data_IF_494763864267
#
_entry.id   IF_494763864267
#
_cell.length_a   1.000
_cell.length_b   1.000
_cell.length_c   1.000
_cell.angle_alpha   90.00
_cell.angle_beta   90.00
_cell.angle_gamma   90.00
#
_symmetry.space_group_name_H-M   'P 1'
#
loop_
_entity.id
_entity.type
_entity.pdbx_description
1 polymer ?
#
# COMPACT_ATOMS: atom_id res chain seq x y z
N UNK A 1 13.27 35.04 19.03
CA UNK A 1 11.73 34.37 18.71
C UNK A 1 12.19 33.55 17.19
N UNK A 2 12.48 32.62 17.18
CA UNK A 2 12.73 31.73 15.71
C UNK A 2 11.41 31.35 15.26
N UNK A 3 11.56 31.87 14.00
CA UNK A 3 10.62 31.75 13.00
C UNK A 3 10.84 30.61 13.01
N UNK A 4 9.10 29.65 13.09
CA UNK A 4 9.10 27.91 12.48
C UNK A 4 9.54 27.63 11.45
N UNK A 5 10.42 27.17 10.68
CA UNK A 5 10.38 26.59 9.58
C UNK A 5 9.14 26.62 8.52
N UNK A 6 9.22 26.81 7.39
CA UNK A 6 7.82 26.73 6.52
C UNK A 6 7.70 25.75 6.41
N UNK A 7 6.01 24.82 6.75
CA UNK A 7 5.54 23.92 6.82
C UNK A 7 5.68 23.55 4.76
N UNK A 8 6.61 22.06 4.73
CA UNK A 8 6.32 21.84 3.30
C UNK A 8 5.10 21.42 2.64
N UNK A 9 5.03 22.27 1.48
CA UNK A 9 3.71 21.84 0.88
C UNK A 9 3.35 20.30 0.83
N UNK A 10 1.63 20.15 1.23
CA UNK A 10 1.30 18.60 1.24
C UNK A 10 1.22 18.02 0.14
N UNK A 11 1.13 18.64 -1.07
CA UNK A 11 0.48 18.23 -2.22
C UNK A 11 1.18 19.01 -3.60
N UNK A 12 1.98 18.46 -4.53
CA UNK A 12 1.89 18.76 -6.25
C UNK A 12 1.26 18.54 -7.21
N UNK A 13 0.19 17.82 -6.93
CA UNK A 13 -0.97 17.29 -7.44
C UNK A 13 -2.12 17.67 -7.46
N UNK A 14 -3.40 18.67 -7.82
CA UNK A 14 -4.47 18.79 -7.27
C UNK A 14 -5.19 18.77 -8.41
N UNK A 15 -6.70 18.50 -7.99
CA UNK A 15 -7.39 17.57 -9.18
C UNK A 15 -8.87 18.31 -8.34
N UNK A 16 -9.42 19.84 -9.63
CA UNK A 16 -10.53 20.73 -9.39
C UNK A 16 -12.00 19.69 -9.70
N UNK A 17 -12.80 19.72 -9.37
CA UNK A 17 -14.54 19.83 -10.48
C UNK A 17 -14.29 21.21 -11.66
N UNK A 18 -15.43 21.35 -12.02
CA UNK A 18 -15.64 22.38 -12.60
C UNK A 18 -15.92 23.59 -11.75
N UNK A 19 -16.12 23.72 -10.89
CA UNK A 19 -17.13 24.70 -9.88
C UNK A 19 -15.77 25.04 -9.36
N UNK A 20 -14.71 24.28 -8.98
CA UNK A 20 -13.14 24.93 -8.66
C UNK A 20 -12.89 24.48 -7.34
N UNK A 21 -13.70 23.51 -6.89
CA UNK A 21 -13.65 22.47 -5.52
C UNK A 21 -12.36 21.63 -5.88
N UNK A 22 -11.49 21.61 -5.14
CA UNK A 22 -10.83 19.93 -4.70
C UNK A 22 -11.36 18.92 -4.65
N UNK A 23 -10.98 18.06 -5.67
CA UNK A 23 -11.72 16.48 -5.84
C UNK A 23 -11.29 15.65 -5.20
N UNK A 24 -9.67 15.90 -5.72
CA UNK A 24 -8.21 15.11 -5.20
C UNK A 24 -6.75 15.64 -5.63
N UNK A 25 -6.43 15.02 -4.78
CA UNK A 25 -4.76 15.51 -4.98
C UNK A 25 -3.66 14.64 -4.09
N UNK A 26 -2.24 14.59 -4.24
CA UNK A 26 -1.25 13.69 -3.75
C UNK A 26 -0.02 14.48 -4.02
N UNK A 27 1.14 13.91 -3.26
CA UNK A 27 2.25 14.16 -3.42
C UNK A 27 2.47 13.27 -4.89
N UNK A 28 3.59 13.70 -5.46
CA UNK A 28 4.14 12.93 -6.92
C UNK A 28 5.39 13.10 -6.54
N UNK A 29 5.89 11.85 -6.48
CA UNK A 29 7.19 11.31 -6.63
C UNK A 29 7.59 11.12 -7.86
N UNK A 30 6.83 10.71 -8.64
CA UNK A 30 7.61 10.51 -9.99
C UNK A 30 7.55 8.52 -10.63
N UNK A 31 6.22 8.42 -9.94
CA UNK A 31 6.23 6.73 -9.43
C UNK A 31 4.85 7.18 -9.58
N UNK A 32 3.74 7.50 -9.69
CA UNK A 32 2.37 7.32 -9.76
C UNK A 32 2.07 8.03 -11.49
N UNK A 33 2.06 6.51 -11.92
CA UNK A 33 1.10 6.85 -13.25
C UNK A 33 -0.41 6.98 -13.50
N UNK A 34 -0.97 7.90 -14.56
CA UNK A 34 -2.21 8.19 -14.84
C UNK A 34 -3.22 7.01 -14.64
N UNK A 35 -3.09 5.80 -15.25
CA UNK A 35 -3.57 4.52 -14.67
C UNK A 35 -3.86 4.24 -13.80
N UNK A 36 -3.14 4.42 -13.01
CA UNK A 36 -2.99 4.10 -11.69
C UNK A 36 -4.02 5.17 -11.04
N UNK A 37 -3.87 6.54 -11.14
CA UNK A 37 -4.13 7.53 -10.39
C UNK A 37 -6.15 7.57 -11.23
N UNK A 38 -6.21 6.90 -12.19
CA UNK A 38 -7.60 6.99 -12.56
C UNK A 38 -8.08 5.83 -11.64
N UNK A 39 -7.74 4.49 -11.29
CA UNK A 39 -8.13 4.00 -10.56
C UNK A 39 -8.59 3.97 -9.12
N UNK A 40 -7.33 4.70 -8.60
CA UNK A 40 -7.69 5.45 -7.41
C UNK A 40 -8.40 6.51 -6.95
N UNK A 41 -8.70 6.96 -8.24
CA UNK A 41 -10.21 7.98 -8.74
C UNK A 41 -11.55 7.05 -8.35
N UNK A 42 -11.55 5.86 -8.90
CA UNK A 42 -12.53 5.20 -8.84
C UNK A 42 -13.38 4.44 -7.47
N UNK A 43 -12.49 4.64 -6.84
CA UNK A 43 -12.74 5.08 -5.21
C UNK A 43 -13.66 5.73 -4.48
N UNK A 44 -12.95 6.61 -4.94
CA UNK A 44 -14.14 7.61 -4.08
C UNK A 44 -14.74 9.02 -5.04
N UNK A 45 -14.53 9.22 -6.44
CA UNK A 45 -15.22 9.58 -7.82
C UNK A 45 -16.67 9.02 -8.06
N UNK A 46 -17.43 8.84 -7.45
CA UNK A 46 -18.92 8.43 -7.95
C UNK A 46 -19.56 9.29 -8.88
N UNK A 47 -19.60 9.08 -10.22
CA UNK A 47 -20.35 9.40 -11.24
C UNK A 47 -21.08 8.70 -11.93
N UNK A 48 -22.86 9.10 -12.41
CA UNK A 48 -23.57 8.20 -13.09
C UNK A 48 -22.61 7.96 -14.55
N UNK A 49 -21.74 9.12 -15.15
CA UNK A 49 -21.16 9.32 -16.48
C UNK A 49 -20.09 8.93 -16.65
N UNK A 50 -19.48 8.94 -17.80
CA UNK A 50 -17.84 8.88 -17.77
C UNK A 50 -17.11 10.16 -17.79
N UNK A 51 -16.10 10.50 -16.83
CA UNK A 51 -15.53 11.53 -16.78
C UNK A 51 -13.81 11.71 -17.15
N UNK A 52 -13.14 12.62 -17.20
CA UNK A 52 -11.72 12.87 -17.84
C UNK A 52 -11.29 13.84 -17.21
N UNK A 53 -9.79 13.61 -17.20
CA UNK A 53 -9.28 14.97 -16.70
C UNK A 53 -8.33 15.67 -17.39
N UNK A 54 -8.08 16.86 -17.18
CA UNK A 54 -7.78 17.85 -18.17
C UNK A 54 -6.52 18.62 -17.31
N UNK A 55 -5.62 19.05 -18.20
CA UNK A 55 -5.01 20.30 -17.84
C UNK A 55 -5.70 21.54 -17.17
N UNK A 56 -5.50 22.01 -16.20
CA UNK A 56 -6.37 23.24 -15.57
C UNK A 56 -5.30 24.72 -16.34
N UNK A 57 -5.41 24.84 -17.38
CA UNK A 57 -5.51 26.24 -17.86
C UNK A 57 -6.38 27.50 -17.46
N UNK A 58 -5.81 28.14 -16.22
CA UNK A 58 -6.11 29.58 -15.79
C UNK A 58 -7.17 30.00 -16.50
N UNK A 59 -6.44 29.95 -17.68
CA UNK A 59 -6.99 31.69 -18.75
C UNK A 59 -7.85 30.67 -20.39
N UNK A 60 -7.71 29.66 -20.25
CA UNK A 60 -8.17 29.17 -21.72
C UNK A 60 -9.33 28.64 -21.85
N UNK A 61 -10.38 29.08 -22.49
CA UNK A 61 -12.23 28.47 -22.54
C UNK A 61 -12.02 27.22 -23.04
N UNK A 62 -10.94 26.61 -23.45
CA UNK A 62 -10.75 25.30 -23.99
C UNK A 62 -9.57 24.85 -23.37
N UNK A 63 -10.13 23.20 -23.05
CA UNK A 63 -9.65 22.39 -22.28
C UNK A 63 -8.58 21.48 -23.34
N UNK A 64 -7.54 21.18 -22.48
CA UNK A 64 -6.78 20.42 -24.15
C UNK A 64 -7.03 19.16 -23.60
N UNK A 65 -6.07 18.46 -24.59
CA UNK A 65 -6.61 16.56 -24.68
C UNK A 65 -6.80 16.38 -23.46
N UNK A 66 -7.87 15.75 -23.09
CA UNK A 66 -7.99 14.96 -21.86
C UNK A 66 -6.79 13.84 -21.88
N UNK A 67 -6.18 13.46 -20.52
CA UNK A 67 -5.08 12.22 -20.13
C UNK A 67 -5.83 11.09 -20.33
N UNK A 68 -5.07 10.31 -21.01
CA UNK A 68 -5.45 8.87 -21.07
C UNK A 68 -4.89 7.86 -20.10
N UNK A 69 -6.20 6.95 -19.50
CA UNK A 69 -5.27 5.93 -18.59
C UNK A 69 -4.81 5.33 -19.19
N UNK A 70 -2.93 5.50 -18.87
CA UNK A 70 -2.15 4.97 -19.38
C UNK A 70 -0.59 4.98 -18.59
N UNK A 71 0.34 4.64 -18.86
CA UNK A 71 1.66 4.38 -18.15
C UNK A 71 2.10 5.56 -17.97
N UNK A 72 1.98 6.68 -18.59
CA UNK A 72 2.45 8.03 -18.42
C UNK A 72 2.58 8.27 -16.89
N UNK A 73 3.54 8.95 -16.28
CA UNK A 73 3.55 9.53 -14.71
C UNK A 73 2.72 10.65 -15.04
N UNK A 74 2.28 11.18 -13.84
CA UNK A 74 1.32 12.08 -13.52
C UNK A 74 2.11 13.32 -13.05
N UNK A 75 2.23 14.36 -13.91
CA UNK A 75 3.46 15.79 -13.53
C UNK A 75 2.45 15.92 -12.49
N UNK A 76 3.27 16.87 -11.64
CA UNK A 76 2.71 17.74 -10.45
C UNK A 76 2.38 18.74 -11.66
N UNK A 77 1.09 19.41 -10.74
CA UNK A 77 0.45 20.16 -11.58
C UNK A 77 -1.34 20.49 -11.24
N UNK A 78 -1.83 21.45 -11.85
CA UNK A 78 -3.48 21.03 -11.35
C UNK A 78 -3.94 20.67 -12.42
N UNK A 79 -5.07 20.26 -11.92
CA UNK A 79 -6.17 19.73 -13.02
C UNK A 79 -7.39 19.81 -13.25
N UNK A 80 -8.35 19.39 -14.28
CA UNK A 80 -9.81 19.78 -13.80
C UNK A 80 -10.41 18.09 -14.20
N UNK A 81 -11.05 17.86 -13.63
CA UNK A 81 -11.84 16.40 -13.61
C UNK A 81 -13.28 17.26 -14.40
N UNK A 82 -13.40 16.68 -15.49
CA UNK A 82 -14.96 17.41 -16.43
C UNK A 82 -15.53 15.75 -16.06
N UNK A 83 -16.74 15.80 -16.11
CA UNK A 83 -18.14 14.92 -16.10
C UNK A 83 -18.94 15.38 -17.02
N UNK A 84 -19.78 15.01 -17.74
CA UNK A 84 -21.03 15.13 -18.70
C UNK A 84 -22.33 15.24 -17.35
N UNK A 85 -22.07 15.15 -16.47
CA UNK A 85 -23.13 15.34 -14.55
C UNK A 85 -22.30 15.55 -13.58
N UNK A 86 -23.31 15.69 -12.66
CA UNK A 86 -22.70 16.50 -11.42
C UNK A 86 -21.68 15.24 -11.03
N UNK A 87 -20.46 15.35 -10.10
CA UNK A 87 -20.02 13.91 -9.78
C UNK A 87 -20.45 14.69 -8.16
N UNK A 88 -21.14 13.89 -7.36
CA UNK A 88 -21.43 13.88 -6.23
C UNK A 88 -20.10 13.23 -5.45
N UNK A 89 -19.75 13.83 -4.67
CA UNK A 89 -18.48 13.50 -3.86
C UNK A 89 -19.17 12.49 -2.27
N UNK A 90 -20.10 11.04 -2.48
CA UNK A 90 -20.42 10.62 -1.52
C UNK A 90 -18.96 10.42 -0.70
N UNK A 91 -18.90 10.75 0.18
CA UNK A 91 -17.76 10.18 1.37
C UNK A 91 -17.99 8.81 1.86
N UNK A 92 -17.56 7.91 0.85
CA UNK A 92 -17.27 7.02 1.89
C UNK A 92 -16.44 6.96 3.08
N UNK A 93 -16.65 6.79 4.00
CA UNK A 93 -15.99 6.65 5.46
C UNK A 93 -14.64 6.31 5.48
N UNK A 94 -14.09 7.24 5.75
CA UNK A 94 -12.21 6.83 6.09
C UNK A 94 -12.27 6.40 7.80
N UNK A 95 -11.43 5.73 8.04
CA UNK A 95 -11.06 5.50 9.24
C UNK A 95 -10.22 6.19 10.29
N UNK A 96 -11.22 6.99 11.46
CA UNK A 96 -10.83 7.61 11.83
C UNK A 96 -9.02 7.30 12.80
N UNK A 97 -7.92 8.10 12.68
CA UNK A 97 -6.71 8.08 13.44
C UNK A 97 -6.99 7.13 14.74
N UNK A 98 -5.89 6.04 14.96
CA UNK A 98 -5.90 5.69 16.18
C UNK A 98 -4.98 6.80 17.03
N UNK A 99 -5.74 7.49 18.31
CA UNK A 99 -5.38 8.17 19.27
C UNK A 99 -4.44 7.24 19.96
N UNK A 100 -4.12 6.36 20.08
CA UNK A 100 -2.86 5.95 20.99
C UNK A 100 -2.17 5.39 19.62
N UNK A 101 -1.16 5.73 19.57
CA UNK A 101 -0.15 4.64 18.47
C UNK A 101 -0.16 3.49 19.23
N UNK A 102 -0.38 2.30 18.11
CA UNK A 102 -0.68 1.27 18.19
C UNK A 102 0.93 0.10 18.86
N UNK A 103 1.46 1.10 19.13
CA UNK A 103 3.15 0.65 20.16
C UNK A 103 2.91 0.16 21.66
N UNK A 104 2.57 -1.75 21.46
CA UNK A 104 2.66 -2.03 22.97
C UNK A 104 3.36 -1.69 23.79
N UNK A 105 2.86 -1.89 24.66
CA UNK A 105 4.05 -1.88 26.12
C UNK A 105 5.11 -3.17 25.40
N UNK A 106 6.14 -2.95 25.95
CA UNK A 106 7.01 -4.25 25.80
C UNK A 106 6.52 -4.98 26.78
N UNK A 107 6.64 -6.70 25.98
CA UNK A 107 6.42 -7.53 26.40
C UNK A 107 5.05 -8.23 25.55
N UNK A 108 4.15 -7.69 25.27
CA UNK A 108 3.07 -8.77 24.60
C UNK A 108 3.48 -9.56 23.31
N UNK A 109 2.91 -10.60 23.45
CA UNK A 109 3.36 -11.67 23.26
C UNK A 109 3.19 -11.71 21.50
N UNK A 110 2.50 -10.92 21.11
CA UNK A 110 2.21 -10.47 19.76
C UNK A 110 3.88 -9.97 18.85
N UNK A 111 3.96 -9.11 19.72
CA UNK A 111 5.39 -8.20 19.23
C UNK A 111 6.35 -9.05 19.24
N UNK A 112 6.78 -10.16 19.94
CA UNK A 112 7.92 -11.22 20.04
C UNK A 112 7.40 -11.97 18.76
N UNK A 113 6.00 -12.48 18.63
CA UNK A 113 5.89 -13.43 17.34
C UNK A 113 6.44 -12.58 15.70
N UNK A 114 6.09 -11.44 15.75
CA UNK A 114 5.93 -10.56 14.36
C UNK A 114 7.70 -10.33 14.49
N UNK A 115 8.27 -10.11 15.47
CA UNK A 115 9.84 -9.75 15.28
C UNK A 115 10.37 -10.94 15.00
N UNK A 116 10.36 -12.19 15.79
CA UNK A 116 10.85 -13.32 15.60
C UNK A 116 10.81 -13.93 13.78
N UNK A 117 9.20 -13.62 13.20
CA UNK A 117 9.42 -14.14 11.91
C UNK A 117 9.81 -13.17 10.86
N UNK A 118 9.82 -12.11 11.48
CA UNK A 118 10.28 -10.40 10.37
C UNK A 118 12.07 -10.10 10.55
N UNK A 119 12.50 -10.24 11.75
CA UNK A 119 13.86 -9.44 11.88
C UNK A 119 14.33 -8.46 10.91
N UNK A 120 13.51 -7.76 10.71
CA UNK A 120 13.60 -6.33 9.95
C UNK A 120 12.76 -5.60 9.52
N UNK A 121 12.99 -4.15 9.35
CA UNK A 121 12.04 -3.45 8.64
C UNK A 121 11.35 -3.95 7.59
N UNK A 122 9.91 -4.27 7.57
CA UNK A 122 9.76 -4.79 6.13
C UNK A 122 9.60 -3.86 4.93
N UNK A 123 9.59 -2.13 5.34
CA UNK A 123 9.37 -0.93 4.26
C UNK A 123 10.84 -1.25 3.92
N UNK A 124 11.91 -1.22 4.74
CA UNK A 124 13.15 -0.78 4.41
C UNK A 124 14.41 -1.87 4.62
N UNK A 125 14.02 -2.85 4.92
CA UNK A 125 14.72 -3.83 5.08
C UNK A 125 16.16 -3.70 6.43
N UNK A 126 15.91 -2.57 6.95
CA UNK A 126 16.83 -2.76 8.21
C UNK A 126 16.31 -4.08 9.22
N UNK A 127 18.18 -4.53 9.21
CA UNK A 127 17.82 -5.06 10.43
C UNK A 127 17.78 -4.97 11.57
N UNK A 128 17.27 -5.66 12.93
CA UNK A 128 17.96 -5.64 14.59
C UNK A 128 18.50 -4.79 15.00
N UNK A 129 19.92 -5.74 14.28
CA UNK A 129 21.53 -6.00 15.11
C UNK A 129 21.84 -4.12 14.31
N UNK A 130 21.37 -3.55 13.83
CA UNK A 130 21.64 -2.30 13.46
C UNK A 130 21.32 -1.15 14.44
N UNK A 131 20.78 -1.27 15.79
CA UNK A 131 20.86 -0.55 16.88
C UNK A 131 19.51 0.28 16.76
N UNK A 132 18.91 -0.44 15.57
CA UNK A 132 17.47 0.19 15.07
C UNK A 132 16.09 -0.24 16.44
N UNK A 133 15.43 0.41 16.91
CA UNK A 133 14.68 0.19 17.32
C UNK A 133 13.17 -0.70 16.57
N UNK A 134 13.23 -1.57 16.51
CA UNK A 134 12.40 -2.05 15.39
C UNK A 134 10.41 -2.48 16.34
N UNK A 135 9.03 -2.07 15.64
CA UNK A 135 8.09 -2.32 16.91
C UNK A 135 7.07 -2.46 15.56
N UNK A 136 6.16 -4.03 16.03
CA UNK A 136 5.00 -4.35 15.55
C UNK A 136 4.23 -3.61 15.45
N UNK A 137 3.68 -3.36 13.92
CA UNK A 137 2.75 -2.54 13.58
C UNK A 137 1.53 -3.16 13.06
N UNK A 138 0.27 -2.41 14.00
CA UNK A 138 -0.74 -3.46 13.18
C UNK A 138 -1.69 -2.81 11.50
N UNK A 139 -1.01 -4.02 10.58
CA UNK A 139 -2.34 -3.45 9.24
C UNK A 139 -3.78 -2.84 9.32
N UNK A 140 -4.32 -3.91 10.25
CA UNK A 140 -5.52 -3.56 10.83
C UNK A 140 -5.63 -2.82 11.88
N UNK A 141 -5.84 -1.80 12.13
CA UNK A 141 -5.70 -1.02 13.73
C UNK A 141 -6.97 -2.45 14.48
N UNK A 142 -6.46 -2.15 16.18
CA UNK A 142 -6.84 -2.93 17.10
C UNK A 142 -8.20 -2.32 17.40
N UNK A 143 -8.00 -0.64 17.26
CA UNK A 143 -9.14 0.04 17.57
C UNK A 143 -10.41 0.09 16.79
N UNK A 144 -10.26 -0.82 15.97
CA UNK A 144 -11.73 -1.05 14.92
C UNK A 144 -12.19 -2.86 15.21
N UNK A 145 -12.01 -3.22 16.03
CA UNK A 145 -12.43 -4.64 16.73
C UNK A 145 -14.10 -5.13 15.79
N UNK A 146 -15.06 -4.26 16.36
CA UNK A 146 -15.84 -4.22 15.87
C UNK A 146 -16.19 -4.25 14.21
N UNK A 147 -15.59 -3.16 13.78
CA UNK A 147 -15.76 -3.32 12.12
C UNK A 147 -14.31 -5.03 11.73
N UNK A 148 -13.42 -5.25 12.33
CA UNK A 148 -12.96 -6.34 11.75
C UNK A 148 -13.33 -7.34 11.98
N UNK A 149 -14.51 -7.74 13.30
CA UNK A 149 -15.35 -8.78 13.14
C UNK A 149 -16.75 -8.66 12.42
N UNK A 150 -16.69 -7.52 11.86
CA UNK A 150 -18.52 -7.41 10.73
C UNK A 150 -17.92 -7.39 9.65
N UNK A 151 -16.60 -7.47 9.24
CA UNK A 151 -15.67 -7.96 7.64
C UNK A 151 -15.87 -9.23 7.82
N UNK A 152 -15.59 -9.78 8.76
CA UNK A 152 -15.41 -11.57 8.63
C UNK A 152 -13.71 -11.68 8.23
N UNK A 153 -12.78 -10.68 9.19
CA UNK A 153 -11.15 -11.28 9.46
C UNK A 153 -11.25 -12.31 9.71
N UNK A 154 -11.36 -12.19 11.47
CA UNK A 154 -11.14 -13.20 12.01
C UNK A 154 -11.28 -15.04 11.12
N UNK A 155 -12.34 -15.12 10.63
CA UNK A 155 -12.57 -16.33 9.28
C UNK A 155 -11.74 -16.66 8.29
N UNK A 156 -10.74 -15.59 7.92
CA UNK A 156 -9.83 -15.27 7.06
C UNK A 156 -7.93 -15.25 7.43
N UNK A 157 -8.07 -15.78 8.76
CA UNK A 157 -7.06 -15.42 9.30
C UNK A 157 -6.20 -17.18 9.08
N UNK A 158 -5.89 -17.41 8.70
CA UNK A 158 -4.87 -19.19 8.50
C UNK A 158 -4.17 -19.10 9.85
N UNK A 159 -3.02 -18.17 10.52
CA UNK A 159 -2.36 -18.13 11.24
C UNK A 159 -2.85 -19.59 11.95
N UNK A 160 -1.76 -20.24 12.75
CA UNK A 160 -1.31 -21.27 13.65
C UNK A 160 -1.38 -21.39 14.85
N UNK A 161 -0.94 -19.68 15.03
CA UNK A 161 -0.20 -19.74 16.86
C UNK A 161 -1.94 -20.18 17.87
N UNK A 162 -1.14 -19.96 19.00
CA UNK A 162 -1.92 -20.28 19.97
C UNK A 162 -3.23 -19.29 19.92
N UNK A 163 -4.94 -19.39 20.35
CA UNK A 163 -5.87 -18.59 20.27
C UNK A 163 -5.63 -17.39 21.50
N UNK A 164 -4.54 -17.56 22.38
CA UNK A 164 -4.15 -16.88 23.08
C UNK A 164 -3.08 -15.14 22.78
N UNK A 165 -2.48 -15.94 21.75
CA UNK A 165 -1.51 -15.16 20.97
C UNK A 165 -1.83 -13.97 20.03
N UNK A 166 -2.64 -14.74 19.46
CA UNK A 166 -3.17 -14.24 18.16
C UNK A 166 -4.45 -12.98 18.62
N UNK A 167 -4.62 -13.02 20.39
CA UNK A 167 -5.49 -11.83 20.64
C UNK A 167 -6.73 -12.13 20.65
N UNK A 168 -6.98 -13.49 20.97
CA UNK A 168 -8.08 -14.29 21.22
C UNK A 168 -9.30 -14.76 20.41
N UNK A 169 -10.42 -15.11 20.21
CA UNK A 169 -11.41 -15.12 19.38
C UNK A 169 -11.09 -15.04 18.13
N UNK A 170 -11.09 -13.20 18.23
CA UNK A 170 -11.47 -12.33 17.41
C UNK A 170 -9.90 -12.40 16.12
N UNK A 171 -8.82 -13.52 16.75
CA UNK A 171 -7.47 -13.24 15.79
C UNK A 171 -6.92 -11.84 15.46
N UNK A 172 -7.12 -10.93 15.93
CA UNK A 172 -6.79 -9.25 15.55
C UNK A 172 -5.43 -9.27 16.04
N UNK A 173 -4.42 -10.03 16.75
CA UNK A 173 -3.62 -10.16 17.21
C UNK A 173 -2.58 -11.38 16.01
N UNK A 174 -3.01 -11.98 15.30
CA UNK A 174 -2.18 -12.68 14.01
C UNK A 174 -1.06 -11.85 13.87
N UNK A 175 -0.21 -12.94 13.52
CA UNK A 175 0.61 -12.45 12.64
C UNK A 175 0.20 -11.84 11.23
N UNK A 176 -0.68 -12.36 10.53
CA UNK A 176 -0.80 -12.04 9.14
C UNK A 176 -1.51 -10.32 9.50
N UNK A 177 -1.96 -10.02 10.40
CA UNK A 177 -2.58 -8.63 10.88
C UNK A 177 -0.87 -7.38 10.98
N UNK A 178 0.26 -7.91 11.20
CA UNK A 178 1.28 -7.18 11.56
C UNK A 178 2.23 -7.46 10.95
N UNK A 179 2.56 -6.03 10.82
CA UNK A 179 4.58 -5.46 9.83
C UNK A 179 5.22 -5.19 11.31
N UNK A 180 6.71 -5.44 11.05
CA UNK A 180 7.56 -4.98 11.91
C UNK A 180 8.58 -3.91 11.04
N UNK A 181 8.21 -2.67 11.95
CA UNK A 181 8.62 -1.26 11.10
C UNK A 181 9.53 -0.73 11.85
N UNK A 182 10.42 0.55 10.97
CA UNK A 182 11.39 1.39 12.00
C UNK A 182 10.02 2.56 12.39
N UNK A 183 10.68 3.36 13.96
CA UNK A 183 10.19 3.85 14.26
C UNK A 183 9.30 5.48 13.60
N UNK A 184 9.81 5.80 12.38
CA UNK A 184 9.25 6.83 11.85
C UNK A 184 8.21 6.09 10.54
N UNK A 185 8.70 5.45 9.85
CA UNK A 185 7.87 4.11 8.97
C UNK A 185 6.93 3.99 9.70
N UNK A 186 6.75 3.27 11.12
CA UNK A 186 5.25 3.34 12.07
C UNK A 186 4.25 4.34 12.21
N UNK A 187 5.43 5.44 12.37
CA UNK A 187 4.64 6.71 12.65
C UNK A 187 3.51 7.12 11.43
N UNK A 188 4.21 6.76 10.19
CA UNK A 188 3.90 7.07 8.94
C UNK A 188 2.55 6.34 8.56
N UNK A 189 3.08 4.68 8.90
CA UNK A 189 2.12 4.08 8.84
C UNK A 189 0.67 3.90 9.40
N UNK A 190 0.77 4.17 10.61
CA UNK A 190 -0.13 4.55 11.44
C UNK A 190 -1.31 5.53 10.85
N UNK A 191 -0.53 6.83 10.49
CA UNK A 191 -1.26 7.69 9.68
C UNK A 191 -2.08 7.36 8.27
N UNK A 192 -1.52 6.52 8.24
CA UNK A 192 -2.23 6.08 6.71
C UNK A 192 -0.89 6.71 5.53
N UNK A 193 -0.17 7.90 5.67
CA UNK A 193 0.67 8.40 4.87
C UNK A 193 1.69 7.31 3.74
N UNK A 194 1.30 6.10 4.33
CA UNK A 194 2.48 4.74 3.50
C UNK A 194 0.99 3.84 3.45
N UNK A 195 1.43 3.16 2.67
CA UNK A 195 0.33 2.03 2.03
C UNK A 195 1.16 1.31 0.94
N UNK A 196 0.81 0.16 1.40
CA UNK A 196 1.18 -1.11 0.53
C UNK A 196 0.20 -1.56 -0.93
N UNK A 197 0.59 -1.61 -1.97
CA UNK A 197 -0.68 -2.07 -2.77
C UNK A 197 0.36 -4.06 -3.48
N UNK A 198 -1.12 -4.87 -2.76
CA UNK A 198 -0.40 -6.37 -2.74
C UNK A 198 -0.83 -6.85 -4.30
N UNK A 199 -1.84 -5.93 -5.07
CA UNK A 199 -1.49 -6.30 -6.38
C UNK A 199 -0.85 -5.96 -7.55
N UNK A 200 -0.20 -4.49 -6.64
CA UNK A 200 1.52 -3.86 -7.90
C UNK A 200 2.44 -4.29 -6.90
N UNK A 201 2.96 -6.15 -6.81
CA UNK A 201 3.82 -6.33 -6.61
C UNK A 201 4.41 -5.86 -5.37
N UNK A 202 3.77 -5.63 -4.16
CA UNK A 202 3.29 -5.08 -2.94
C UNK A 202 4.36 -4.06 -3.01
N UNK A 203 4.37 -2.94 -3.84
CA UNK A 203 4.89 -1.51 -4.04
C UNK A 203 3.94 -0.69 -3.02
N UNK A 204 5.09 0.07 -2.15
CA UNK A 204 5.18 1.07 -1.29
C UNK A 204 4.98 2.57 -1.52
N UNK A 205 3.80 3.20 -1.39
CA UNK A 205 3.22 4.64 -1.57
C UNK A 205 3.08 5.52 -0.43
N UNK A 206 4.11 6.29 -1.00
CA UNK A 206 3.70 7.34 0.21
C UNK A 206 2.94 8.77 -0.50
N UNK A 207 1.47 8.54 0.41
CA UNK A 207 0.54 9.87 0.08
C UNK A 207 0.68 11.08 0.15
N UNK A 208 1.95 11.87 1.37
CA UNK A 208 1.82 12.56 1.85
C UNK A 208 3.54 13.00 1.15
N UNK A 209 4.03 14.58 1.23
CA UNK A 209 5.07 14.89 1.38
C UNK A 209 6.23 14.70 2.42
N UNK A 210 7.72 13.88 1.91
CA UNK A 210 8.39 13.52 3.12
C UNK A 210 8.69 12.28 3.38
N UNK A 211 7.59 11.56 2.22
CA UNK A 211 8.33 10.02 2.39
C UNK A 211 8.61 9.45 0.90
N UNK A 212 9.69 10.17 0.64
CA UNK A 212 10.81 9.97 -0.55
C UNK A 212 11.25 8.66 -0.24
N UNK A 213 11.78 8.62 0.88
CA UNK A 213 12.63 7.41 1.18
C UNK A 213 11.79 5.99 1.17
N UNK A 214 10.74 6.35 0.92
CA UNK A 214 9.74 4.73 1.12
C UNK A 214 9.23 4.69 -0.57
N UNK A 215 8.69 5.61 -1.23
CA UNK A 215 8.05 5.44 -2.26
C UNK A 215 8.43 4.68 -3.20
N UNK A 216 7.85 4.01 -3.77
CA UNK A 216 8.27 2.87 -4.72
C UNK A 216 9.09 1.80 -3.95
N UNK A 217 9.31 1.62 -3.29
CA UNK A 217 10.00 0.51 -2.66
C UNK A 217 8.86 -0.76 -2.25
N UNK A 218 9.14 -1.82 -2.23
CA UNK A 218 8.65 -3.09 -1.94
C UNK A 218 8.99 -3.76 -0.97
N UNK A 219 7.21 -3.85 -0.61
CA UNK A 219 7.58 -4.65 0.76
C UNK A 219 8.54 -6.00 1.05
N UNK A 220 9.09 -6.11 2.02
CA UNK A 220 10.09 -7.05 2.20
C UNK A 220 9.33 -8.52 2.52
N UNK A 221 9.00 -9.48 2.04
CA UNK A 221 8.36 -10.93 2.36
C UNK A 221 9.11 -12.13 1.68
N UNK A 222 10.80 -11.60 0.82
CA UNK A 222 10.43 -12.75 0.27
C UNK A 222 11.18 -13.96 1.50
N UNK A 223 11.49 -13.94 3.27
CA UNK A 223 12.21 -14.79 3.87
C UNK A 223 11.02 -15.36 4.21
N UNK A 224 9.55 -14.83 3.95
CA UNK A 224 8.57 -15.91 4.75
C UNK A 224 7.83 -16.76 3.87
N UNK A 225 8.09 -17.77 4.03
CA UNK A 225 8.11 -19.00 3.14
C UNK A 225 6.60 -20.05 3.29
N UNK A 226 6.29 -19.60 4.62
CA UNK A 226 4.87 -20.31 5.23
C UNK A 226 3.85 -19.34 4.99
N UNK A 227 2.67 -19.40 4.05
CA UNK A 227 1.48 -18.43 3.87
C UNK A 227 0.49 -18.57 4.62
N UNK A 228 0.97 -19.35 5.98
CA UNK A 228 -0.51 -18.85 7.42
C UNK A 228 0.42 -17.56 8.03
N UNK A 229 1.84 -17.59 7.91
CA UNK A 229 2.97 -16.33 8.34
C UNK A 229 2.89 -15.12 7.38
N UNK A 230 1.96 -14.64 6.34
CA UNK A 230 2.67 -13.95 5.84
C UNK A 230 1.41 -12.91 6.05
N UNK A 231 1.66 -11.71 6.03
CA UNK A 231 0.47 -10.46 5.65
C UNK A 231 -0.38 -10.69 4.99
N UNK A 232 -1.73 -10.71 5.79
CA UNK A 232 -2.75 -10.97 4.74
C UNK A 232 -3.20 -10.08 3.77
N UNK A 233 -3.01 -10.30 1.93
CA UNK A 233 -3.40 -9.04 1.21
C UNK A 233 -4.47 -7.99 1.48
N UNK A 234 -5.66 -8.96 2.10
CA UNK A 234 -6.82 -8.26 2.05
C UNK A 234 -6.81 -7.41 3.25
N UNK A 235 -5.41 -6.86 3.78
CA UNK A 235 -5.79 -6.28 5.15
C UNK A 235 -4.43 -4.95 4.37
N UNK A 236 -3.59 -5.48 3.42
CA UNK A 236 -2.86 -4.62 3.03
C UNK A 236 -3.45 -3.82 2.20
N UNK A 237 -4.20 -4.30 1.22
CA UNK A 237 -5.39 -3.71 0.34
C UNK A 237 -6.33 -2.64 1.22
N UNK A 238 -6.77 -3.03 2.23
CA UNK A 238 -7.68 -1.99 2.99
C UNK A 238 -7.09 -1.10 3.94
N UNK A 239 -5.77 -1.38 4.18
CA UNK A 239 -4.87 -0.13 4.23
C UNK A 239 -4.24 0.64 3.51
N UNK A 240 -4.22 0.22 2.48
CA UNK A 240 -3.82 1.30 0.82
C UNK A 240 -5.13 2.09 0.86
N UNK A 241 -5.90 1.51 0.88
CA UNK A 241 -7.49 2.07 0.59
C UNK A 241 -7.64 3.11 1.84
N UNK A 242 -7.42 2.90 2.80
CA UNK A 242 -7.56 4.17 3.84
C UNK A 242 -6.72 5.46 3.77
N UNK A 243 -5.64 5.30 3.02
CA UNK A 243 -4.43 5.97 2.60
C UNK A 243 -4.69 6.89 1.20
N UNK A 244 -5.46 6.16 0.49
CA UNK A 244 -6.61 6.78 -0.95
C UNK A 244 -7.10 7.69 -0.05
N UNK A 245 -8.21 7.28 0.67
CA UNK A 245 -9.36 7.81 1.20
C UNK A 245 -9.17 8.89 2.39
N UNK A 246 -7.92 9.12 3.02
CA UNK A 246 -7.66 10.09 3.66
C UNK A 246 -6.69 11.03 3.52
N UNK A 247 -6.01 10.79 2.19
CA UNK A 247 -5.10 11.61 1.76
C UNK A 247 -5.38 12.53 0.12
N UNK A 248 -6.14 11.42 -0.40
CA UNK A 248 -5.98 11.31 -1.57
C UNK A 248 -7.21 12.39 -2.38
N UNK A 249 -8.11 12.08 -1.34
CA UNK A 249 -9.82 12.54 -1.92
C UNK A 249 -10.01 14.17 -1.05
N UNK A 250 -10.60 15.30 -2.20
CA UNK A 250 -10.72 16.06 -1.74
C UNK A 250 -9.42 16.84 -1.25
N UNK A 251 -9.41 17.88 -0.07
CA UNK A 251 -8.35 18.16 0.31
C UNK A 251 -7.40 17.84 1.18
N UNK A 252 -7.97 16.41 1.27
CA UNK A 252 -7.14 15.78 2.15
C UNK A 252 -7.42 16.01 3.90
N UNK A 253 -7.30 14.77 4.97
CA UNK A 253 -7.45 15.57 6.15
C UNK A 253 -6.51 16.45 5.91
N UNK A 254 -6.40 17.69 7.61
CA UNK A 254 -6.07 18.38 8.09
C UNK A 254 -5.01 17.38 9.25
N UNK A 255 -3.98 18.63 9.25
CA UNK A 255 -2.99 17.95 10.00
C UNK A 255 -3.48 18.40 11.45
N UNK A 256 -3.53 16.85 12.50
CA UNK A 256 -3.81 17.16 13.63
C UNK A 256 -3.87 18.59 14.63
N UNK A 257 -2.38 19.28 14.22
CA UNK A 257 -1.90 20.54 14.84
C UNK A 257 -2.72 22.12 14.35
N UNK A 258 -3.63 21.56 13.09
CA UNK A 258 -4.16 23.12 12.54
C UNK A 258 -5.53 23.43 13.80
N UNK A 259 -5.69 22.64 14.72
CA UNK A 259 -6.72 22.80 15.85
C UNK A 259 -6.02 23.71 16.77
N UNK A 260 -5.26 23.78 16.95
CA UNK A 260 -4.07 24.32 18.09
C UNK A 260 -3.83 26.13 17.86
N UNK A 261 -4.16 26.69 16.40
CA UNK A 261 -4.44 28.12 16.38
C UNK A 261 -5.21 28.85 16.34
N UNK A 262 -6.39 28.48 16.99
CA UNK A 262 -7.23 29.39 16.98
C UNK A 262 -8.27 29.57 18.28
N UNK A 263 -7.42 31.21 18.48
CA UNK A 263 -7.52 31.66 19.84
C UNK A 263 -6.85 31.64 21.52
N UNK A 264 -5.88 32.39 21.54
CA UNK A 264 -5.07 32.51 22.63
C UNK A 264 -5.84 34.02 22.55
N UNK A 265 -6.81 34.53 23.43
CA UNK A 265 -7.23 35.55 23.99
C UNK A 265 -8.31 35.30 25.06
N UNK A 266 -7.83 35.78 26.85
CA UNK A 266 -8.57 35.33 28.04
C UNK A 266 -8.99 33.96 28.72
N UNK A 267 -7.72 33.66 29.85
CA UNK A 267 -8.03 33.88 30.39
C UNK A 267 -8.92 32.94 31.75
N UNK A 268 -8.05 31.86 32.36
CA UNK A 268 -9.04 31.06 33.93
C UNK A 268 -9.19 30.22 33.45
N UNK A 269 -8.52 28.68 33.94
CA UNK A 269 -9.63 27.85 35.08
C UNK A 269 -10.55 26.38 33.94
N UNK A 270 -9.56 25.52 33.84
CA UNK A 270 -10.39 23.63 33.82
C UNK A 270 -10.50 23.40 32.38
N UNK A 271 -10.17 22.48 31.93
CA UNK A 271 -9.86 21.65 30.92
C UNK A 271 -11.47 21.70 30.54
N UNK A 272 -11.88 21.81 29.44
CA UNK A 272 -13.14 22.04 28.69
C UNK A 272 -13.50 20.44 28.03
N UNK A 273 -14.33 19.76 28.58
CA UNK A 273 -14.28 18.83 28.17
C UNK A 273 -15.91 18.83 26.94
N UNK A 274 -14.94 18.72 25.77
CA UNK A 274 -14.97 18.79 24.55
C UNK A 274 -15.20 17.66 23.88
N UNK A 275 -14.37 16.89 23.49
CA UNK A 275 -14.31 15.36 23.25
C UNK A 275 -15.14 14.43 22.89
N UNK A 276 -16.14 14.52 23.97
CA UNK A 276 -17.01 13.56 24.41
C UNK A 276 -18.36 13.86 23.35
N UNK A 277 -18.62 14.75 23.00
CA UNK A 277 -19.67 14.88 22.01
C UNK A 277 -20.06 14.13 20.73
N UNK A 278 -18.42 14.17 20.30
CA UNK A 278 -18.55 13.33 19.09
C UNK A 278 -19.24 12.06 19.21
N UNK A 279 -18.65 11.52 20.39
CA UNK A 279 -19.09 10.04 20.37
C UNK A 279 -20.37 9.54 20.23
N UNK A 280 -21.89 10.63 20.70
CA UNK A 280 -22.44 10.53 21.15
C UNK A 280 -23.62 10.37 19.61
N UNK A 281 -22.67 10.81 18.75
CA UNK A 281 -23.43 11.09 17.80
C UNK A 281 -23.89 10.19 16.66
N UNK A 282 -22.91 8.84 17.34
CA UNK A 282 -23.20 7.58 16.23
C UNK A 282 -24.07 6.95 16.63
N UNK A 283 -24.53 6.76 17.62
CA UNK A 283 -25.03 5.75 18.73
C UNK A 283 -27.23 6.24 18.63
N UNK A 284 -27.12 7.16 17.46
CA UNK A 284 -28.57 7.47 17.57
C UNK A 284 -28.82 7.63 15.74
N UNK A 285 -28.98 6.17 15.22
CA UNK A 285 -29.28 6.78 13.99
C UNK A 285 -30.71 5.40 13.93
N UNK A 286 -31.84 5.87 13.59
CA UNK A 286 -33.30 4.52 13.61
C UNK A 286 -32.64 3.09 12.90
N UNK A 287 -32.77 2.27 13.55
CA UNK A 287 -33.47 1.17 13.15
C UNK A 287 -33.75 0.35 11.72
N UNK A 288 -33.32 1.53 11.03
CA UNK A 288 -33.90 1.07 9.55
C UNK A 288 -32.66 1.12 7.99
N UNK A 289 -31.61 0.18 8.41
CA UNK A 289 -31.00 -0.52 7.76
C UNK A 289 -30.45 -1.62 8.06
N UNK A 290 -31.24 -2.30 8.61
CA UNK A 290 -30.53 -3.88 8.48
C UNK A 290 -31.56 -4.59 6.92
N UNK A 291 -30.36 -4.93 6.18
CA UNK A 291 -30.83 -5.76 5.04
C UNK A 291 -30.04 -5.58 3.92
N UNK A 292 -28.73 -4.18 3.42
CA UNK A 292 -28.23 -4.15 2.54
C UNK A 292 -27.00 -4.30 2.83
N UNK A 293 -26.30 -5.23 2.21
CA UNK A 293 -24.57 -5.36 2.57
C UNK A 293 -23.82 -4.42 1.68
N UNK A 294 -23.97 -3.13 1.87
CA UNK A 294 -23.31 -1.96 1.27
C UNK A 294 -21.56 -1.93 1.11
N UNK A 295 -20.88 -2.93 1.57
CA UNK A 295 -19.84 -3.61 1.35
C UNK A 295 -18.60 -4.25 0.79
N UNK A 296 -20.11 -5.12 0.26
CA UNK A 296 -19.58 -5.88 -1.36
C UNK A 296 -19.34 -5.37 -2.62
N UNK A 297 -19.42 -4.29 -2.58
CA UNK A 297 -19.26 -3.40 -3.77
C UNK A 297 -17.98 -2.96 -3.50
N UNK A 298 -17.42 -2.36 -2.82
CA UNK A 298 -15.28 -1.85 -2.80
C UNK A 298 -14.68 -2.83 -3.12
N UNK A 299 -15.07 -4.37 -2.59
CA UNK A 299 -13.84 -5.28 -3.22
C UNK A 299 -14.10 -5.76 -4.29
N UNK A 300 -15.40 -5.65 -4.60
CA UNK A 300 -15.81 -6.49 -6.02
C UNK A 300 -15.76 -5.04 -7.00
N UNK A 301 -15.42 -4.14 -6.93
CA UNK A 301 -15.47 -2.64 -7.79
C UNK A 301 -13.27 -2.92 -8.01
N UNK A 302 -12.59 -3.51 -6.77
CA UNK A 302 -11.42 -3.23 -7.14
C UNK A 302 -11.00 -4.64 -6.92
N UNK A 303 -11.44 -5.50 -7.72
CA UNK A 303 -10.75 -6.37 -8.26
C UNK A 303 -9.92 -5.87 -9.46
N UNK A 304 -8.63 -5.87 -9.32
CA UNK A 304 -7.50 -5.34 -9.95
C UNK A 304 -7.17 -6.40 -11.31
N UNK A 305 -7.47 -5.85 -12.14
CA UNK A 305 -6.90 -6.73 -13.82
C UNK A 305 -5.47 -7.02 -13.40
N UNK A 306 -5.07 -8.35 -13.36
CA UNK A 306 -3.61 -8.80 -13.46
C UNK A 306 -3.36 -8.54 -15.00
N UNK A 307 -2.11 -7.60 -15.13
CA UNK A 307 -1.49 -7.38 -16.43
C UNK A 307 -1.25 -8.94 -17.11
N UNK A 308 -1.88 -9.02 -18.33
CA UNK A 308 -1.33 -10.22 -19.33
C UNK A 308 0.16 -9.89 -19.36
N UNK A 309 1.00 -10.73 -18.74
CA UNK A 309 2.13 -11.42 -19.16
C UNK A 309 1.75 -11.93 -20.18
N UNK A 310 1.75 -11.29 -22.20
CA UNK A 310 1.74 -11.69 -23.11
C UNK A 310 3.24 -12.51 -23.11
N UNK A 311 3.13 -13.83 -22.91
CA UNK A 311 4.26 -14.76 -23.23
C UNK A 311 4.35 -14.64 -24.85
N UNK A 312 5.10 -14.21 -25.26
CA UNK A 312 5.87 -14.01 -26.87
C UNK A 312 6.63 -15.89 -26.81
N UNK A 313 5.35 -16.56 -27.35
CA UNK A 313 5.65 -17.88 -28.02
C UNK A 313 6.18 -17.60 -29.15
N UNK A 314 7.83 -17.08 -29.39
CA UNK A 314 8.21 -17.24 -30.93
C UNK A 314 7.89 -19.24 -31.10
N UNK A 315 7.05 -19.22 -32.30
CA UNK A 315 7.10 -20.23 -32.85
C UNK A 315 8.53 -20.13 -33.58
N UNK A 316 9.34 -21.19 -33.68
CA UNK A 316 10.35 -21.23 -35.02
C UNK A 316 9.64 -22.39 -36.16
N UNK A 317 9.53 -21.55 -36.87
CA UNK A 317 9.19 -22.21 -38.16
C UNK A 317 10.47 -22.82 -38.97
N UNK A 318 10.01 -24.53 -38.34
CA UNK A 318 11.31 -25.26 -39.54
C UNK A 318 10.22 -25.47 -41.23
N UNK A 319 10.51 -25.39 -42.42
CA UNK A 319 10.14 -26.07 -43.29
C UNK A 319 10.74 -27.61 -43.60
N UNK A 320 9.75 -28.29 -43.96
CA UNK A 320 9.70 -29.58 -44.07
C UNK A 320 10.49 -29.77 -46.09
N UNK A 321 11.41 -30.31 -46.35
CA UNK A 321 11.30 -30.81 -47.87
C UNK A 321 12.58 -32.01 -47.89
N UNK A 322 12.15 -32.68 -48.82
CA UNK A 322 12.79 -34.13 -48.48
C UNK A 322 13.28 -34.34 -50.09
N UNK A 323 15.08 -35.04 -50.45
CA UNK A 323 15.11 -35.83 -50.50
C UNK A 323 15.79 -36.06 -52.06
N UNK A 324 16.82 -36.03 -52.62
CA UNK A 324 17.49 -36.41 -53.43
C UNK A 324 19.05 -36.64 -53.46
N UNK A 325 19.40 -37.63 -54.35
CA UNK A 325 20.85 -38.51 -54.18
C UNK A 325 22.01 -37.92 -54.81
N UNK A 326 23.17 -37.90 -54.49
CA UNK A 326 24.77 -38.15 -55.25
C UNK A 326 25.76 -38.75 -54.23
N UNK A 327 25.98 -39.94 -54.18
CA UNK A 327 27.65 -41.08 -54.09
C UNK A 327 28.93 -40.09 -54.47
N UNK A 328 29.52 -39.72 -53.45
CA UNK A 328 30.91 -41.20 -53.59
C UNK A 328 32.21 -40.46 -52.47
N UNK A 329 32.89 -41.67 -51.93
CA UNK A 329 34.26 -41.94 -51.73
C UNK A 329 34.75 -41.39 -50.57
N UNK A 330 35.06 -42.26 -49.34
CA UNK A 330 36.40 -41.98 -48.20
C UNK A 330 37.49 -42.57 -48.95
N UNK A 331 38.79 -42.77 -48.28
CA UNK A 331 38.81 -42.85 -46.27
C UNK A 331 40.27 -42.43 -46.08
N UNK A 332 40.13 -42.91 -45.19
CA UNK A 332 41.83 -43.13 -44.69
C UNK A 332 41.80 -41.17 -43.20
N UNK A 333 42.42 -41.63 -42.10
CA UNK A 333 43.18 -42.65 -40.69
C UNK A 333 42.68 -41.84 -39.70
N UNK A 334 42.36 -43.05 -38.81
CA UNK A 334 43.28 -43.25 -37.83
C UNK A 334 43.30 -42.35 -36.71
N UNK A 335 43.54 -42.80 -35.00
CA UNK A 335 43.63 -44.22 -34.13
C UNK A 335 44.00 -44.22 -32.80
N UNK A 336 43.56 -44.60 -32.12
CA UNK A 336 44.18 -45.33 -30.94
C UNK A 336 43.92 -43.96 -29.41
N UNK A 337 43.08 -44.17 -28.67
CA UNK A 337 42.70 -45.49 -27.29
C UNK A 337 44.13 -45.92 -26.41
N UNK A 338 43.72 -45.57 -25.17
CA UNK A 338 44.43 -45.90 -23.80
C UNK A 338 44.86 -45.19 -23.22
N UNK A 339 44.60 -44.50 -22.02
CA UNK A 339 45.08 -44.98 -20.81
C UNK A 339 46.31 -44.40 -19.90
N UNK A 340 46.38 -44.31 -18.42
CA UNK A 340 46.06 -44.60 -17.69
C UNK A 340 46.56 -43.72 -16.80
N UNK A 341 45.94 -43.26 -15.05
CA UNK A 341 46.45 -43.52 -13.96
C UNK A 341 47.31 -42.40 -13.67
N UNK A 342 47.93 -41.97 -12.55
CA UNK A 342 47.68 -41.77 -10.92
C UNK A 342 47.89 -40.81 -10.06
N UNK A 343 47.71 -41.16 -8.69
CA UNK A 343 47.85 -40.87 -7.33
C UNK A 343 48.09 -38.85 -7.38
N UNK A 344 48.45 -38.47 -6.20
CA UNK A 344 48.02 -38.91 -4.59
C UNK A 344 48.13 -37.48 -3.46
N UNK A 345 46.66 -37.91 -2.93
CA UNK A 345 47.12 -37.44 -1.48
C UNK A 345 47.89 -36.94 -0.97
N UNK A 346 47.68 -35.91 0.14
CA UNK A 346 48.57 -35.72 1.28
C UNK A 346 47.64 -34.66 1.90
N UNK A 347 47.23 -35.03 3.41
CA UNK A 347 47.42 -34.57 4.50
C UNK A 347 47.40 -33.34 5.51
N UNK A 348 46.63 -33.21 6.46
CA UNK A 348 47.06 -32.51 8.02
C UNK A 348 48.15 -31.84 8.08
N UNK A 349 47.83 -30.63 8.93
CA UNK A 349 48.26 -29.89 9.99
C UNK A 349 47.65 -29.28 10.60
N UNK A 350 47.09 -29.20 11.98
CA UNK A 350 47.56 -29.27 13.45
C UNK A 350 48.44 -28.32 14.00
N UNK A 351 47.86 -27.07 14.92
CA UNK A 351 48.40 -26.79 15.96
C UNK A 351 49.13 -25.26 16.04
N UNK A 352 48.92 -24.53 16.65
CA UNK A 352 49.17 -22.94 17.19
C UNK A 352 48.48 -22.67 18.22
#
# INVERSE_FOLDING_TARGET
MSTPAPRLPRRNVEVFDSGGAIIAGFWQYGTLEWGEFYRYLDAFVLASAEWFIFPSEVNQQHHGAAFARGNEVVPPGNYVLLSTMRLDPEALPHRSRPLISNVPPRGHQYSNHVRARDNKCLITGHQVDSGVHLQAAHIFPRVHDLEWSHRGFPTRITDRADQASMGGPLKIDSVQNLITLRADAHLAWDNYELGVNPDNNYRITGFRNGNAAYNGLHLQLDHIHDPTLCPLDELLADHFMQGILKHMRGSGEPDDDDDDNDNDDSGNGSPKIGHLNRFKKFLTLPKLIQGKNIFRPLQARMKWPQPELTRSHQQSNEPSSSSLWVTDHAPVSGGGMLEEQTGDQCTDNVLG
#
